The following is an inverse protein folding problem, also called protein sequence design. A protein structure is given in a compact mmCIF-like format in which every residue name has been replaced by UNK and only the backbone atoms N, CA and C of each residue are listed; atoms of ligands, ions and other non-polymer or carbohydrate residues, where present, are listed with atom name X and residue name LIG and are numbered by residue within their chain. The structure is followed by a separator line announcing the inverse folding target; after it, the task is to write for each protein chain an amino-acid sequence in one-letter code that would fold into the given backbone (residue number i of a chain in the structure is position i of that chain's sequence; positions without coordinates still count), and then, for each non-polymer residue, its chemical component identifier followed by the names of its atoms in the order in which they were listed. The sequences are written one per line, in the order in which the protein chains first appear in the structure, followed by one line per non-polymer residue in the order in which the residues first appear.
data_IF_448294004551
#
_entry.id   IF_448294004551
#
_cell.length_a   1.000
_cell.length_b   1.000
_cell.length_c   1.000
_cell.angle_alpha   90.00
_cell.angle_beta   90.00
_cell.angle_gamma   90.00
#
_symmetry.space_group_name_H-M   'P 1'
#
loop_
_entity.id
_entity.type
_entity.pdbx_description
1 polymer ?
#
# COMPACT_ATOMS: atom_id res chain seq x y z
N UNK A 1 -4.95 -29.25 1.58
CA UNK A 1 -4.86 -28.51 0.57
C UNK A 1 -5.87 -28.68 -0.41
N UNK A 2 -6.28 -26.93 -1.43
CA UNK A 2 -6.50 -27.20 -2.18
C UNK A 2 -6.24 -27.95 -3.53
N UNK A 3 -6.55 -28.92 -4.50
CA UNK A 3 -5.95 -29.65 -5.77
C UNK A 3 -6.87 -28.47 -6.84
N UNK A 4 -5.83 -27.82 -7.25
CA UNK A 4 -6.15 -27.01 -8.20
C UNK A 4 -6.05 -28.04 -9.85
N UNK A 5 -6.91 -27.05 -10.60
CA UNK A 5 -7.37 -27.92 -11.63
C UNK A 5 -7.33 -27.01 -13.13
N UNK A 6 -6.84 -27.28 -14.59
CA UNK A 6 -6.66 -26.65 -15.20
C UNK A 6 -8.05 -26.35 -16.35
N UNK A 7 -9.30 -26.44 -15.65
CA UNK A 7 -10.28 -26.62 -16.25
C UNK A 7 -11.37 -25.36 -16.06
N UNK A 8 -12.06 -24.79 -17.08
CA UNK A 8 -13.11 -23.45 -16.76
C UNK A 8 -13.96 -23.82 -15.75
N UNK A 9 -14.63 -25.46 -15.93
CA UNK A 9 -15.37 -25.73 -14.86
C UNK A 9 -14.86 -25.97 -13.48
N UNK A 10 -13.55 -26.14 -13.13
CA UNK A 10 -12.95 -26.02 -12.07
C UNK A 10 -13.27 -24.15 -11.28
N UNK A 11 -12.55 -23.36 -12.33
CA UNK A 11 -12.83 -22.13 -11.87
C UNK A 11 -14.21 -21.46 -11.80
N UNK A 12 -15.41 -21.81 -12.15
CA UNK A 12 -16.80 -22.05 -11.98
C UNK A 12 -17.52 -22.84 -10.33
N UNK A 13 -16.66 -23.67 -10.33
CA UNK A 13 -17.32 -24.22 -8.88
C UNK A 13 -17.00 -23.55 -8.11
N UNK A 14 -15.39 -22.94 -7.97
CA UNK A 14 -14.40 -22.26 -6.63
C UNK A 14 -15.19 -20.77 -6.72
N UNK A 15 -15.49 -20.22 -7.67
CA UNK A 15 -16.33 -19.28 -7.86
C UNK A 15 -17.69 -19.21 -6.95
N UNK A 16 -18.59 -20.62 -7.57
CA UNK A 16 -19.88 -21.12 -6.85
C UNK A 16 -19.76 -21.05 -4.95
N UNK A 17 -18.47 -21.65 -4.84
CA UNK A 17 -18.15 -21.58 -2.90
C UNK A 17 -17.22 -20.66 -2.64
N UNK A 18 -17.47 -19.69 -3.01
CA UNK A 18 -16.04 -18.20 -2.50
C UNK A 18 -17.26 -17.39 -1.87
N UNK A 19 -17.67 -17.58 -0.82
CA UNK A 19 -18.25 -16.55 0.32
C UNK A 19 -18.10 -15.21 -0.16
N UNK A 20 -17.36 -14.58 -0.97
CA UNK A 20 -16.91 -13.08 -1.27
C UNK A 20 -17.17 -13.25 -2.73
N UNK A 21 -17.93 -13.77 -3.53
CA UNK A 21 -18.01 -13.68 -4.52
C UNK A 21 -19.02 -12.25 -5.12
N UNK A 22 -20.18 -12.42 -4.29
CA UNK A 22 -21.12 -11.08 -4.44
C UNK A 22 -20.39 -9.88 -3.61
N UNK A 23 -19.33 -9.61 -3.45
CA UNK A 23 -18.17 -8.52 -3.50
C UNK A 23 -18.21 -7.61 -4.52
N UNK A 24 -17.77 -8.69 -5.51
CA UNK A 24 -17.74 -8.09 -7.19
C UNK A 24 -18.33 -7.24 -7.20
N UNK A 25 -19.54 -7.68 -7.40
CA UNK A 25 -20.88 -6.64 -7.72
C UNK A 25 -21.71 -5.22 -7.03
N UNK A 26 -20.56 -4.91 -5.88
CA UNK A 26 -20.59 -3.56 -5.19
C UNK A 26 -19.10 -3.03 -5.63
N UNK A 27 -18.85 -3.19 -6.87
CA UNK A 27 -17.93 -2.40 -7.86
C UNK A 27 -18.04 -1.70 -9.00
N UNK A 28 -17.52 -0.91 -9.44
CA UNK A 28 -17.67 -0.91 -10.81
C UNK A 28 -16.59 -1.35 -12.25
N UNK A 29 -16.96 -2.55 -12.44
CA UNK A 29 -15.94 -3.09 -13.23
C UNK A 29 -15.78 -2.34 -14.67
N UNK A 30 -15.09 -1.79 -15.20
CA UNK A 30 -14.33 -1.76 -16.90
C UNK A 30 -15.29 -2.40 -17.51
N UNK A 31 -15.36 -1.75 -18.53
CA UNK A 31 -16.26 -2.47 -19.84
C UNK A 31 -15.52 -2.36 -21.28
N UNK A 32 -15.50 -3.41 -22.25
CA UNK A 32 -15.03 -2.94 -23.52
C UNK A 32 -15.98 -2.11 -24.36
N UNK A 33 -15.74 -1.95 -25.32
CA UNK A 33 -16.50 -1.09 -26.61
C UNK A 33 -18.29 -1.79 -26.50
N UNK A 34 -17.88 -3.13 -26.52
CA UNK A 34 -19.52 -4.06 -26.52
C UNK A 34 -20.19 -4.06 -25.43
N UNK A 35 -19.97 -3.44 -23.96
CA UNK A 35 -20.05 -3.69 -22.92
C UNK A 35 -20.13 -4.99 -21.78
N UNK A 36 -19.26 -5.58 -22.58
CA UNK A 36 -18.38 -6.91 -21.74
C UNK A 36 -17.38 -6.07 -20.69
N UNK A 37 -17.12 -6.72 -19.43
CA UNK A 37 -16.59 -6.73 -18.08
C UNK A 37 -15.03 -6.86 -18.61
N UNK A 38 -13.99 -6.38 -18.10
CA UNK A 38 -12.86 -6.45 -18.53
C UNK A 38 -12.69 -7.44 -17.20
N UNK A 39 -11.10 -8.13 -17.73
CA UNK A 39 -10.37 -8.67 -16.52
C UNK A 39 -9.70 -7.85 -15.90
N UNK A 40 -9.63 -7.48 -14.71
CA UNK A 40 -9.42 -6.55 -14.00
C UNK A 40 -8.05 -6.84 -12.65
N UNK A 41 -6.92 -6.73 -13.33
CA UNK A 41 -6.09 -7.81 -12.74
C UNK A 41 -4.94 -6.44 -11.87
N UNK A 42 -5.17 -5.19 -12.11
CA UNK A 42 -4.32 -3.78 -11.92
C UNK A 42 -4.66 -3.40 -10.27
N UNK A 43 -4.93 -4.05 -9.69
CA UNK A 43 -5.77 -3.07 -8.57
C UNK A 43 -4.10 -3.05 -7.61
N UNK A 44 -2.80 -3.54 -8.00
CA UNK A 44 -1.90 -2.88 -7.12
C UNK A 44 -1.36 -1.59 -7.92
N UNK A 45 -1.77 -1.05 -8.84
CA UNK A 45 -1.59 0.33 -9.11
C UNK A 45 -2.99 1.25 -9.16
N UNK A 46 -3.97 0.69 -9.45
CA UNK A 46 -5.52 1.83 -8.98
C UNK A 46 -6.54 0.89 -8.74
N UNK A 47 -7.27 0.29 -7.66
CA UNK A 47 -8.06 0.03 -7.36
C UNK A 47 -9.74 0.18 -7.60
N UNK A 48 -10.31 -0.87 -8.01
CA UNK A 48 -11.67 -0.61 -8.76
C UNK A 48 -12.72 0.45 -7.71
N UNK A 49 -13.41 1.03 -8.51
CA UNK A 49 -14.97 2.25 -8.42
C UNK A 49 -15.42 1.55 -6.85
N UNK A 50 -15.62 1.69 -5.62
CA UNK A 50 -16.96 1.08 -5.17
C UNK A 50 -18.02 1.87 -5.33
N UNK A 51 -19.01 1.27 -5.94
CA UNK A 51 -20.62 1.90 -6.05
C UNK A 51 -21.33 2.96 -5.01
N UNK A 52 -20.79 2.36 -3.70
CA UNK A 52 -21.46 3.23 -2.79
C UNK A 52 -20.19 4.67 -2.68
N UNK A 53 -19.47 4.81 -3.14
CA UNK A 53 -18.54 5.93 -2.62
C UNK A 53 -19.65 7.07 -3.28
N UNK A 54 -19.82 7.18 -4.61
CA UNK A 54 -21.14 8.23 -5.17
C UNK A 54 -22.09 8.55 -4.01
N UNK A 55 -22.52 7.64 -3.34
CA UNK A 55 -23.61 8.38 -2.44
C UNK A 55 -22.90 8.66 -1.21
N UNK A 56 -21.68 8.38 -1.02
CA UNK A 56 -21.16 9.03 0.52
C UNK A 56 -20.34 10.92 -0.02
N UNK A 57 -20.10 10.72 -1.44
CA UNK A 57 -19.65 12.29 -1.93
C UNK A 57 -20.79 13.05 -2.01
N UNK A 58 -22.10 12.61 -2.54
CA UNK A 58 -23.24 13.40 -2.86
C UNK A 58 -23.10 13.76 -1.63
N UNK A 59 -23.75 12.77 -0.33
CA UNK A 59 -24.11 13.55 1.33
C UNK A 59 -23.30 14.89 1.83
N UNK A 60 -21.82 14.43 1.35
CA UNK A 60 -21.03 15.69 1.59
C UNK A 60 -21.22 16.85 1.01
N UNK A 61 -21.35 17.09 -0.54
CA UNK A 61 -22.08 17.57 -1.41
C UNK A 61 -23.45 18.55 -0.76
N UNK A 62 -24.34 17.80 -0.65
CA UNK A 62 -25.64 18.05 0.17
C UNK A 62 -25.34 19.01 1.18
N UNK A 63 -24.68 18.25 2.03
CA UNK A 63 -24.18 19.27 3.33
C UNK A 63 -23.50 20.49 3.24
N UNK A 64 -22.63 20.57 2.38
CA UNK A 64 -22.54 21.96 1.93
C UNK A 64 -23.21 23.11 1.34
N UNK A 65 -24.20 22.09 0.69
CA UNK A 65 -25.01 22.89 -0.25
C UNK A 65 -25.87 24.13 0.89
N UNK A 66 -26.56 23.16 1.58
CA UNK A 66 -27.38 23.47 2.50
C UNK A 66 -27.42 24.03 3.27
N UNK A 67 -26.01 23.59 4.60
CA UNK A 67 -25.59 24.17 5.51
C UNK A 67 -24.29 25.34 5.46
N UNK A 68 -23.65 25.07 4.01
CA UNK A 68 -22.35 26.11 4.28
C UNK A 68 -21.21 26.01 5.08
N UNK A 69 -21.11 26.82 5.75
CA UNK A 69 -19.84 27.28 7.14
C UNK A 69 -20.61 25.97 8.22
N UNK A 70 -21.89 26.25 8.79
CA UNK A 70 -22.08 25.35 9.45
C UNK A 70 -22.24 23.48 9.85
N UNK A 71 -21.82 23.34 8.26
CA UNK A 71 -21.73 21.80 7.99
C UNK A 71 -20.50 21.25 8.85
N UNK A 72 -19.54 22.27 9.13
CA UNK A 72 -18.33 22.18 9.75
C UNK A 72 -18.71 21.46 11.21
N UNK A 73 -20.31 21.74 12.05
CA UNK A 73 -20.89 20.90 13.21
C UNK A 73 -21.85 20.14 13.06
N UNK A 74 -22.93 20.72 12.25
CA UNK A 74 -24.18 20.40 11.71
C UNK A 74 -24.42 19.47 10.49
N UNK A 75 -23.35 19.12 9.91
CA UNK A 75 -23.42 18.07 8.61
C UNK A 75 -23.62 16.65 9.14
N UNK A 76 -24.28 15.74 8.25
CA UNK A 76 -24.52 14.45 8.98
C UNK A 76 -23.05 13.54 9.55
N UNK A 77 -22.16 14.00 8.54
CA UNK A 77 -20.96 13.70 9.18
C UNK A 77 -19.69 15.11 9.79
N UNK A 78 -19.67 15.72 10.28
CA UNK A 78 -18.86 17.09 11.26
C UNK A 78 -17.69 17.03 10.58
N UNK A 79 -17.22 18.11 9.70
CA UNK A 79 -16.51 18.36 9.05
C UNK A 79 -15.31 18.17 9.37
N UNK A 80 -15.11 19.34 11.29
CA UNK A 80 -14.07 19.25 12.23
C UNK A 80 -13.24 18.46 12.47
N UNK A 81 -14.42 16.91 12.93
CA UNK A 81 -13.42 15.98 13.35
C UNK A 81 -13.72 14.73 12.51
N UNK A 82 -13.92 15.31 10.92
CA UNK A 82 -14.12 13.79 10.14
C UNK A 82 -13.50 12.96 10.01
N UNK A 83 -12.20 13.39 9.78
CA UNK A 83 -11.03 12.26 10.01
C UNK A 83 -10.94 11.19 10.92
N UNK A 84 -11.31 11.21 12.17
CA UNK A 84 -11.72 10.38 13.02
C UNK A 84 -12.63 9.04 13.07
N UNK A 85 -13.60 9.64 12.01
CA UNK A 85 -14.28 8.61 11.14
C UNK A 85 -14.12 7.39 10.95
N UNK A 86 -12.55 7.80 10.16
CA UNK A 86 -11.81 7.06 9.44
C UNK A 86 -10.44 5.88 10.49
N UNK A 87 -10.12 6.55 11.49
CA UNK A 87 -8.68 6.52 11.89
C UNK A 87 -9.03 4.94 12.81
N UNK A 88 -9.90 4.73 13.38
CA UNK A 88 -10.62 3.53 14.58
C UNK A 88 -10.57 2.10 13.39
N UNK A 89 -11.06 2.47 12.24
CA UNK A 89 -11.22 1.57 10.60
C UNK A 89 -10.03 1.22 9.93
N UNK A 90 -8.78 2.04 9.79
CA UNK A 90 -7.84 2.79 9.14
C UNK A 90 -6.70 1.99 9.96
N UNK A 91 -6.45 2.49 11.84
CA UNK A 91 -6.15 1.44 12.69
C UNK A 91 -6.29 -0.04 13.05
N UNK A 92 -7.70 -0.41 12.70
CA UNK A 92 -7.89 -2.11 12.61
C UNK A 92 -7.21 -2.56 11.32
N UNK A 93 -7.32 -1.82 10.01
CA UNK A 93 -6.67 -2.56 8.94
C UNK A 93 -5.48 -3.05 9.01
N UNK A 94 -4.60 -2.00 9.45
CA UNK A 94 -3.21 -2.32 9.42
C UNK A 94 -2.68 -2.39 10.86
N UNK A 95 -3.09 -3.41 11.71
CA UNK A 95 -3.04 -3.49 12.67
C UNK A 95 -2.12 -2.65 13.94
N UNK A 96 -2.93 -1.64 14.12
CA UNK A 96 -2.11 -0.67 14.99
C UNK A 96 -3.42 0.04 16.17
N UNK A 97 -2.90 0.32 16.68
CA UNK A 97 -3.90 1.49 17.80
C UNK A 97 -4.32 2.69 17.14
N UNK A 98 -5.51 3.33 17.51
CA UNK A 98 -6.13 4.25 16.77
C UNK A 98 -5.40 5.59 16.80
N UNK A 99 -4.49 5.95 18.14
CA UNK A 99 -3.47 6.48 18.65
C UNK A 99 -2.44 6.97 17.15
N UNK A 100 -2.46 5.74 16.88
CA UNK A 100 -1.22 5.60 16.36
C UNK A 100 -1.67 6.17 14.52
N UNK A 101 -2.50 6.27 14.25
CA UNK A 101 -2.86 6.23 12.63
C UNK A 101 -3.66 7.74 12.49
N UNK A 102 -3.22 8.44 11.10
CA UNK A 102 -4.24 9.65 10.90
C UNK A 102 -4.14 9.03 9.39
N UNK A 103 -5.31 9.68 8.92
CA UNK A 103 -5.26 9.48 7.23
C UNK A 103 -5.26 11.20 6.94
N UNK A 104 -3.93 11.55 6.39
CA UNK A 104 -4.16 12.87 5.82
C UNK A 104 -2.75 12.93 4.40
N UNK A 105 -2.85 14.08 3.58
CA UNK A 105 -1.78 14.46 2.73
C UNK A 105 -1.55 13.22 1.43
N UNK A 106 -0.38 13.33 1.09
CA UNK A 106 -0.45 12.03 -0.08
C UNK A 106 0.86 11.21 0.40
N UNK A 107 1.38 9.95 -0.05
CA UNK A 107 1.94 9.14 0.14
C UNK A 107 3.29 9.93 0.35
N UNK A 108 4.00 10.81 -0.36
CA UNK A 108 5.22 11.10 -0.60
C UNK A 108 5.37 12.23 -0.21
N UNK A 109 3.94 13.34 0.65
CA UNK A 109 4.14 14.21 1.42
C UNK A 109 4.50 13.68 2.74
N UNK A 110 3.64 12.69 3.50
CA UNK A 110 3.84 12.37 4.43
C UNK A 110 5.15 11.13 4.92
N UNK A 111 5.65 10.71 3.62
CA UNK A 111 6.83 10.03 3.81
C UNK A 111 7.67 11.59 4.21
N UNK A 112 8.12 12.40 3.46
CA UNK A 112 8.86 13.44 3.73
C UNK A 112 8.61 14.45 5.60
N UNK A 113 7.15 14.53 5.98
CA UNK A 113 7.16 14.51 7.35
C UNK A 113 7.29 13.96 8.33
N UNK A 114 7.67 12.23 8.10
CA UNK A 114 7.98 11.56 8.64
C UNK A 114 9.61 11.16 8.54
N UNK A 115 10.14 11.49 7.54
CA UNK A 115 11.61 11.86 7.53
C UNK A 115 12.30 13.38 8.39
N UNK A 116 11.20 14.23 8.15
CA UNK A 116 11.77 15.49 9.21
C UNK A 116 11.51 14.89 10.48
N UNK A 117 10.88 14.03 10.56
CA UNK A 117 10.76 13.79 12.28
C UNK A 117 11.91 12.68 12.77
N UNK A 118 11.61 11.37 11.93
CA UNK A 118 12.49 10.19 12.52
C UNK A 118 14.09 10.28 11.56
N UNK A 119 14.29 11.15 10.60
CA UNK A 119 15.96 11.26 10.12
C UNK A 119 16.02 12.03 10.91
N UNK A 120 17.02 11.91 11.65
CA UNK A 120 17.87 12.87 12.54
C UNK A 120 19.34 12.83 11.90
N UNK A 121 20.21 13.14 10.81
CA UNK A 121 21.33 12.99 10.97
C UNK A 121 22.48 13.39 11.64
N UNK A 122 23.72 12.96 11.53
CA UNK A 122 24.60 13.90 12.59
C UNK A 122 26.00 13.47 11.06
N UNK A 123 27.47 13.88 11.74
CA UNK A 123 28.27 13.75 10.95
C UNK A 123 28.74 11.78 10.69
N UNK A 124 28.38 11.38 11.80
CA UNK A 124 28.73 9.75 11.96
C UNK A 124 28.23 9.17 11.25
N UNK A 125 26.28 9.30 11.41
CA UNK A 125 25.34 8.58 11.29
C UNK A 125 24.02 9.15 10.67
N UNK A 126 24.54 8.90 9.05
CA UNK A 126 23.69 10.04 8.28
C UNK A 126 23.33 9.44 7.18
N UNK A 127 23.52 8.10 6.69
CA UNK A 127 23.21 7.09 6.01
C UNK A 127 21.70 6.59 6.52
N UNK A 128 21.29 6.51 5.20
CA UNK A 128 19.56 5.89 4.84
C UNK A 128 19.85 4.69 3.72
N UNK A 129 19.16 3.34 4.93
CA UNK A 129 18.85 2.42 4.11
C UNK A 129 17.90 1.92 3.29
N UNK A 130 17.95 1.86 2.01
CA UNK A 130 16.35 1.28 0.77
C UNK A 130 16.71 0.31 0.44
N UNK A 131 15.93 0.08 0.01
CA UNK A 131 15.85 -1.55 -1.50
C UNK A 131 16.57 -1.00 -2.66
N UNK A 132 17.55 -1.92 -3.17
CA UNK A 132 18.04 -1.70 -4.28
C UNK A 132 17.44 -1.16 -5.30
N UNK A 133 16.05 -2.11 -5.56
CA UNK A 133 14.94 -1.79 -6.41
C UNK A 133 13.57 -1.59 -6.07
N UNK A 134 13.95 -0.38 -5.09
CA UNK A 134 12.47 0.66 -4.75
C UNK A 134 11.83 1.43 -5.13
N UNK A 135 10.85 1.75 -5.28
CA UNK A 135 9.91 2.33 -5.89
C UNK A 135 10.85 4.21 -6.22
N UNK A 136 10.97 4.28 -7.44
CA UNK A 136 11.54 5.60 -8.13
C UNK A 136 11.33 7.23 -7.07
N UNK A 137 9.76 6.67 -6.64
CA UNK A 137 10.09 8.00 -5.53
C UNK A 137 9.91 8.23 -4.26
N UNK A 138 10.36 6.77 -3.67
CA UNK A 138 10.90 6.67 -2.43
C UNK A 138 12.56 6.92 -2.50
N UNK A 139 12.89 6.49 -3.63
CA UNK A 139 14.63 6.47 -4.23
C UNK A 139 14.87 8.22 -3.80
N UNK A 140 14.00 8.65 -4.68
CA UNK A 140 13.96 10.67 -4.80
C UNK A 140 13.71 11.21 -3.66
N UNK A 141 12.67 10.64 -2.79
CA UNK A 141 12.55 11.16 -1.61
C UNK A 141 13.49 11.01 -0.93
N UNK A 142 14.35 10.02 -0.27
CA UNK A 142 15.28 9.94 0.47
C UNK A 142 16.81 10.50 -0.23
N UNK A 143 16.83 10.44 -1.42
CA UNK A 143 17.94 11.50 -1.78
C UNK A 143 17.60 12.72 -1.58
N UNK A 144 16.44 13.67 -2.17
CA UNK A 144 15.96 14.77 -1.71
C UNK A 144 16.45 15.15 -0.28
N UNK A 145 16.13 14.69 1.00
CA UNK A 145 16.50 14.27 2.17
C UNK A 145 17.87 14.43 2.49
N UNK A 146 18.77 13.65 2.08
CA UNK A 146 20.18 13.68 1.92
C UNK A 146 20.50 15.15 1.84
N UNK A 147 20.33 15.92 0.47
CA UNK A 147 20.56 17.06 0.08
C UNK A 147 20.16 18.13 0.98
N UNK A 148 18.76 17.89 1.63
CA UNK A 148 18.46 18.71 2.41
C UNK A 148 19.41 19.27 3.84
N UNK A 149 19.76 18.06 3.94
CA UNK A 149 20.98 17.93 4.98
C UNK A 149 22.14 18.02 5.00
N UNK A 150 22.66 18.30 3.39
CA UNK A 150 23.64 18.46 3.39
C UNK A 150 24.87 17.49 3.12
N UNK A 151 24.44 16.67 2.60
CA UNK A 151 25.04 15.06 2.51
C UNK A 151 24.69 14.66 0.95
N UNK A 152 25.98 14.04 0.64
CA UNK A 152 26.19 13.49 -0.95
C UNK A 152 25.03 12.24 -0.60
N UNK A 153 23.93 12.40 -1.73
CA UNK A 153 22.94 11.11 -1.95
C UNK A 153 23.42 9.68 -2.18
N UNK A 154 25.28 9.85 -3.46
CA UNK A 154 25.51 8.99 -3.52
C UNK A 154 26.34 8.06 -2.44
N UNK A 155 26.93 9.00 -1.29
CA UNK A 155 28.00 8.07 -0.20
C UNK A 155 26.76 7.88 0.78
N UNK A 156 25.20 8.84 0.87
CA UNK A 156 24.33 8.30 2.37
C UNK A 156 23.52 7.72 1.67
N UNK A 157 23.25 7.12 0.60
CA UNK A 157 22.43 5.53 0.50
C UNK A 157 23.34 4.54 0.45
N UNK A 158 22.08 3.86 1.37
CA UNK A 158 22.75 1.97 1.31
C UNK A 158 21.67 1.21 0.56
N UNK A 159 22.21 0.72 -0.02
CA UNK A 159 20.88 -0.04 -1.03
C UNK A 159 21.24 -1.35 -0.62
N UNK A 160 20.11 -2.09 0.17
CA UNK A 160 19.89 -3.59 0.43
C UNK A 160 18.83 -4.48 -0.94
N UNK A 161 20.09 -5.15 -1.57
CA UNK A 161 19.55 -5.89 -2.55
C UNK A 161 19.28 -7.35 -3.35
N UNK A 162 18.89 -8.08 -4.36
CA UNK A 162 19.01 -9.07 -4.06
C UNK A 162 20.10 -9.38 -4.41
N UNK A 163 21.12 -10.84 -4.25
CA UNK A 163 22.11 -11.45 -4.99
C UNK A 163 22.10 -11.58 -6.44
N UNK A 164 23.29 -11.56 -6.68
CA UNK A 164 23.58 -11.89 -8.07
C UNK A 164 22.77 -13.28 -8.74
N UNK A 165 21.83 -12.99 -9.85
CA UNK A 165 21.16 -14.47 -10.16
C UNK A 165 19.50 -14.53 -9.36
N UNK A 166 19.38 -13.84 -8.21
CA UNK A 166 18.42 -13.92 -7.32
C UNK A 166 17.38 -12.70 -7.55
N UNK A 167 16.46 -13.10 -7.75
CA UNK A 167 15.06 -12.43 -7.74
C UNK A 167 14.71 -11.28 -6.45
N UNK A 168 14.82 -12.05 -4.84
CA UNK A 168 14.59 -11.84 -3.75
C UNK A 168 15.78 -11.12 -2.87
N UNK A 169 15.28 -10.22 -1.94
CA UNK A 169 15.56 -10.25 -1.05
C UNK A 169 16.28 -10.91 0.28
N UNK A 170 17.49 -10.95 0.87
CA UNK A 170 17.80 -11.90 1.74
C UNK A 170 17.91 -10.98 3.41
N UNK A 171 16.81 -11.52 4.47
CA UNK A 171 17.16 -10.98 5.79
C UNK A 171 18.62 -11.29 6.12
N UNK A 172 19.51 -12.37 5.90
CA UNK A 172 20.97 -12.08 6.07
C UNK A 172 21.93 -11.18 5.57
N UNK A 173 21.17 -10.96 4.13
CA UNK A 173 22.03 -9.57 3.86
C UNK A 173 22.05 -8.07 4.30
N UNK A 174 20.94 -8.06 4.75
CA UNK A 174 20.34 -7.07 6.00
C UNK A 174 20.76 -7.22 7.36
N UNK A 175 21.21 -8.04 7.34
CA UNK A 175 21.99 -8.41 9.28
C UNK A 175 23.60 -8.11 8.50
N UNK A 176 23.59 -8.85 7.78
CA UNK A 176 25.51 -8.54 7.16
C UNK A 176 25.65 -6.40 6.99
N UNK A 177 24.64 -6.00 6.16
CA UNK A 177 24.72 -4.28 6.14
C UNK A 177 24.83 -3.97 7.35
N UNK A 178 23.88 -4.37 8.35
CA UNK A 178 23.77 -3.24 9.67
C UNK A 178 25.19 -3.88 10.84
N UNK A 179 25.37 -5.07 10.52
CA UNK A 179 26.84 -5.43 11.12
C UNK A 179 27.94 -4.73 10.78
N UNK A 180 27.99 -4.44 9.21
CA UNK A 180 29.15 -3.38 9.37
C UNK A 180 29.19 -1.95 8.93
N UNK A 181 27.50 -1.36 8.75
CA UNK A 181 27.59 -0.03 9.00
C UNK A 181 26.81 0.46 9.64
N UNK A 182 26.03 -0.10 10.73
CA UNK A 182 24.59 0.06 11.44
C UNK A 182 24.70 1.25 11.82
N UNK A 183 26.12 1.02 12.51
CA UNK A 183 26.72 2.55 13.39
C UNK A 183 26.65 4.08 12.05
N UNK A 184 26.39 4.02 10.86
CA UNK A 184 26.28 5.02 10.13
C UNK A 184 25.33 5.57 9.37
N UNK A 185 24.34 4.37 9.92
CA UNK A 185 22.72 4.53 9.54
C UNK A 185 21.82 5.51 10.18
N UNK A 186 21.19 5.95 10.08
CA UNK A 186 19.87 6.75 10.62
C UNK A 186 18.60 6.33 10.50
N UNK A 187 18.48 5.94 9.23
CA UNK A 187 16.90 5.30 9.06
C UNK A 187 17.50 4.45 8.13
N UNK A 188 16.42 3.30 8.54
CA UNK A 188 16.11 2.18 7.46
C UNK A 188 14.81 2.73 6.72
N UNK A 189 14.70 2.88 5.58
CA UNK A 189 13.25 3.33 4.63
C UNK A 189 13.15 1.97 3.58
N UNK A 190 12.03 1.41 3.50
CA UNK A 190 11.64 -0.11 2.83
C UNK A 190 10.73 0.54 2.62
N UNK A 191 10.16 -0.73 1.31
CA UNK A 191 8.84 -0.74 0.81
C UNK A 191 8.22 -2.04 2.66
N UNK A 192 6.85 -2.44 2.62
CA UNK A 192 6.30 -3.25 3.37
C UNK A 192 6.24 -4.29 2.18
N UNK A 193 6.01 -4.35 1.37
CA UNK A 193 5.70 -5.02 0.27
C UNK A 193 6.46 -4.79 -1.43
N UNK A 194 7.63 -5.09 -1.87
CA UNK A 194 7.81 -4.65 -2.68
C UNK A 194 7.19 -4.57 -4.14
N UNK A 195 7.51 -3.48 -4.70
CA UNK A 195 6.21 -3.22 -5.40
C UNK A 195 6.85 -4.31 -7.24
N UNK A 196 8.02 -4.49 -6.99
CA UNK A 196 7.99 -5.57 -8.30
C UNK A 196 8.24 -6.78 -8.34
N UNK A 197 9.02 -7.09 -7.06
CA UNK A 197 8.49 -8.41 -7.01
C UNK A 197 7.38 -9.39 -6.37
N UNK A 198 6.69 -8.21 -5.63
CA UNK A 198 5.45 -8.45 -4.58
C UNK A 198 5.78 -8.97 -3.52
N UNK A 199 7.27 -9.31 -3.15
CA UNK A 199 7.60 -9.85 -1.88
C UNK A 199 7.65 -8.99 -1.18
N UNK A 200 7.07 -9.50 0.48
CA UNK A 200 6.25 -8.92 1.70
C UNK A 200 7.57 -9.34 2.48
N UNK A 201 7.97 -8.11 3.42
CA UNK A 201 9.03 -8.72 4.32
C UNK A 201 8.80 -8.66 6.02
N UNK A 202 9.26 -9.25 6.68
CA UNK A 202 9.28 -9.38 8.08
C UNK A 202 9.30 -7.61 8.30
N UNK A 203 8.26 -7.28 8.59
CA UNK A 203 8.58 -5.63 9.01
C UNK A 203 8.86 -5.99 10.67
N UNK A 204 8.73 -6.64 11.33
CA UNK A 204 9.33 -6.97 12.92
C UNK A 204 10.57 -7.29 13.25
N UNK A 205 11.02 -8.17 12.41
CA UNK A 205 12.10 -8.78 11.92
C UNK A 205 13.50 -7.30 11.66
N UNK A 206 12.63 -7.20 10.65
CA UNK A 206 13.32 -5.73 10.38
C UNK A 206 13.45 -4.58 11.05
N UNK A 207 12.45 -4.19 11.80
CA UNK A 207 12.64 -3.15 12.98
C UNK A 207 13.45 -3.87 14.00
N UNK A 208 13.52 -4.93 14.56
CA UNK A 208 14.04 -5.34 16.06
C UNK A 208 15.78 -5.60 14.95
N UNK A 209 15.97 -5.64 13.93
CA UNK A 209 17.23 -5.38 13.89
C UNK A 209 17.58 -4.03 13.48
N UNK A 210 17.11 -3.44 12.99
CA UNK A 210 17.38 -1.43 12.70
C UNK A 210 17.22 -1.11 14.50
N UNK A 211 16.85 -1.50 15.22
CA UNK A 211 16.90 -0.86 16.68
C UNK A 211 17.79 -1.28 17.18
N UNK A 212 17.59 -2.67 16.93
CA UNK A 212 19.25 -3.15 17.73
C UNK A 212 20.65 -2.51 17.33
N UNK A 213 21.06 -2.08 15.90
CA UNK A 213 22.12 -0.99 15.74
C UNK A 213 21.74 0.58 15.85
N UNK A 214 20.22 1.08 16.81
CA UNK A 214 20.02 2.31 16.96
C UNK A 214 19.80 3.38 15.74
N UNK A 215 19.01 2.39 14.65
CA UNK A 215 18.28 3.16 13.61
C UNK A 215 17.32 3.35 13.63
N UNK A 216 16.65 4.25 13.27
CA UNK A 216 15.06 4.68 12.94
C UNK A 216 14.64 4.00 11.90
N UNK A 217 13.35 3.08 12.06
CA UNK A 217 13.04 2.53 10.72
C UNK A 217 11.34 2.55 10.68
N UNK A 218 11.08 2.98 9.45
CA UNK A 218 9.81 3.61 8.21
C UNK A 218 9.69 2.48 7.49
N UNK A 219 8.81 2.26 6.62
CA UNK A 219 8.05 1.81 5.95
C UNK A 219 6.87 2.44 4.84
N UNK A 220 7.43 2.34 3.39
CA UNK A 220 6.61 2.66 2.56
C UNK A 220 5.13 1.08 2.91
N UNK A 221 4.32 1.56 3.05
CA UNK A 221 2.70 0.56 3.56
C UNK A 221 2.23 0.44 1.78
N UNK A 222 2.39 1.10 0.17
CA UNK A 222 1.70 1.46 -0.84
C UNK A 222 1.05 0.24 -1.31
N UNK A 223 1.84 -0.72 -0.88
CA UNK A 223 1.38 -2.52 -1.32
C UNK A 223 1.17 -3.45 -0.64
N UNK A 224 1.38 -2.81 0.98
CA UNK A 224 0.64 -3.58 2.18
C UNK A 224 -0.57 -3.40 2.59
N UNK A 225 -1.23 -2.09 2.49
CA UNK A 225 -2.01 -1.06 3.00
C UNK A 225 -3.53 -2.13 2.09
N UNK A 226 -4.77 -3.42 2.96
CA UNK A 226 -5.39 -3.46 2.23
C UNK A 226 -5.20 -5.24 1.93
N UNK A 227 -3.95 -5.28 1.36
CA UNK A 227 -3.47 -6.64 0.78
C UNK A 227 -2.66 -7.41 1.53
N UNK A 228 -2.19 -7.08 2.75
CA UNK A 228 -0.90 -8.06 3.61
C UNK A 228 -1.60 -8.00 5.01
N UNK A 229 -1.46 -8.57 5.94
CA UNK A 229 -1.04 -8.36 7.59
C UNK A 229 -0.03 -7.62 7.64
N UNK A 230 -0.67 -6.13 7.99
CA UNK A 230 1.11 -5.42 8.34
C UNK A 230 1.42 -5.45 9.64
N UNK A 231 0.47 -5.78 10.42
CA UNK A 231 0.27 -5.79 12.57
C UNK A 231 1.37 -4.49 12.28
N UNK A 232 0.93 -3.03 12.68
CA UNK A 232 2.16 -1.56 12.38
C UNK A 232 2.55 -1.84 14.16
N UNK A 233 1.51 -2.09 14.62
CA UNK A 233 1.97 -1.76 16.16
C UNK A 233 3.30 -2.66 16.65
N UNK A 234 2.71 -4.64 16.38
CA UNK A 234 3.26 -5.44 17.05
C UNK A 234 4.48 -5.58 16.61
N UNK A 235 5.18 -4.68 15.13
CA UNK A 235 6.09 -4.39 13.99
C UNK A 235 7.06 -3.77 14.85
N UNK A 236 6.83 -2.47 15.50
CA UNK A 236 7.26 -1.73 16.70
C UNK A 236 8.17 -0.98 15.32
N UNK A 237 8.09 -0.53 14.30
CA UNK A 237 8.41 0.53 13.55
C UNK A 237 7.70 1.67 14.20
N UNK A 238 8.89 2.69 13.70
CA UNK A 238 8.85 4.12 14.33
C UNK A 238 7.85 4.48 13.13
N UNK A 239 7.40 5.04 12.08
CA UNK A 239 6.12 5.50 11.06
C UNK A 239 6.20 4.13 10.50
N UNK A 240 4.83 4.38 9.50
CA UNK A 240 4.84 4.00 8.17
C UNK A 240 3.70 5.10 7.58
N UNK A 241 3.49 4.75 6.65
CA UNK A 241 2.79 5.24 5.15
C UNK A 241 2.51 4.03 4.15
N UNK A 242 1.27 4.77 3.59
CA UNK A 242 0.60 4.14 2.82
C UNK A 242 -0.32 4.99 2.05
N UNK A 243 -0.38 4.84 0.46
CA UNK A 243 -1.31 5.29 -0.32
C UNK A 243 -2.74 4.69 -0.30
N UNK A 244 -4.18 5.08 -0.26
CA UNK A 244 -5.43 4.51 -0.28
C UNK A 244 -5.76 4.23 -1.58
N UNK A 245 -5.75 4.50 -2.67
CA UNK A 245 -5.86 4.42 -4.29
C UNK A 245 -5.75 3.03 -5.02
N UNK A 246 -4.62 2.34 -4.43
CA UNK A 246 -4.33 0.99 -5.04
C UNK A 246 -5.16 -0.20 -4.00
N UNK A 247 -5.12 -0.97 -2.91
CA UNK A 247 -5.92 -2.02 -3.08
C UNK A 247 -7.18 -1.52 -1.99
N UNK A 248 -7.33 -0.28 -1.24
CA UNK A 248 -7.81 0.24 -0.91
C UNK A 248 -9.05 0.67 -1.27
N UNK A 249 -9.19 0.72 -2.78
CA UNK A 249 -9.91 1.43 -3.59
C UNK A 249 -10.39 2.67 -3.18
N UNK A 250 -10.06 3.86 -3.04
CA UNK A 250 -10.49 5.09 -2.60
C UNK A 250 -10.27 5.98 -3.78
N UNK A 251 -9.96 5.70 -4.61
CA UNK A 251 -10.24 6.63 -6.05
C UNK A 251 -8.53 6.90 -6.20
N UNK A 252 -8.39 7.99 -7.54
CA UNK A 252 -7.37 8.24 -7.64
C UNK A 252 -6.96 9.64 -7.46
N UNK A 253 -5.98 9.39 -7.04
CA UNK A 253 -4.99 10.29 -6.19
C UNK A 253 -5.81 10.77 -4.60
N UNK A 254 -6.35 9.61 -4.22
CA UNK A 254 -7.07 9.84 -2.62
C UNK A 254 -5.71 10.20 -1.65
N UNK A 255 -6.25 10.37 -0.35
CA UNK A 255 -5.50 10.69 0.71
C UNK A 255 -4.61 9.62 1.06
N UNK A 256 -3.38 9.48 1.60
CA UNK A 256 -2.76 8.74 2.14
C UNK A 256 -3.35 8.33 3.44
N UNK A 257 -2.66 7.31 4.19
CA UNK A 257 -2.62 7.05 5.54
C UNK A 257 -0.75 7.19 5.84
N UNK A 258 -1.12 7.32 7.44
CA UNK A 258 0.81 7.59 8.05
C UNK A 258 0.16 7.05 9.15
N UNK A 259 1.17 6.35 9.64
CA UNK A 259 1.40 5.81 10.99
C UNK A 259 2.64 5.75 12.29
N UNK A 260 2.30 6.07 13.22
CA UNK A 260 3.71 6.78 14.26
C UNK A 260 4.02 5.90 15.74
N UNK A 261 4.18 4.87 15.80
CA UNK A 261 4.27 4.01 16.83
C UNK A 261 3.68 4.60 18.02
N UNK A 262 3.30 4.38 19.02
CA UNK A 262 2.46 5.30 20.37
C UNK A 262 3.91 5.64 21.05
N UNK A 263 4.87 4.86 21.10
CA UNK A 263 5.93 5.35 21.95
C UNK A 263 6.69 7.04 21.64
N UNK A 264 6.18 7.24 20.51
CA UNK A 264 6.42 8.91 20.05
C UNK A 264 5.45 9.31 20.18
N UNK A 265 4.27 8.95 20.74
CA UNK A 265 2.60 9.95 20.63
C UNK A 265 2.83 11.23 21.75
N UNK A 266 3.50 11.06 22.57
CA UNK A 266 3.64 12.06 23.57
C UNK A 266 5.13 12.89 23.67
N UNK A 267 5.78 12.57 22.35
CA UNK A 267 7.03 12.97 22.35
C UNK A 267 7.26 14.39 21.92
N UNK A 268 6.95 15.66 22.57
CA UNK A 268 6.55 16.38 22.29
C UNK A 268 8.27 17.44 21.41
N UNK A 269 9.29 16.79 21.89
CA UNK A 269 11.18 17.00 21.04
C UNK A 269 10.86 16.55 19.68
N UNK A 270 9.93 15.93 19.50
CA UNK A 270 9.99 15.51 17.57
C UNK A 270 10.49 16.67 16.85
N UNK A 271 11.07 16.85 16.12
CA UNK A 271 10.51 17.78 15.22
C UNK A 271 9.43 17.85 14.05
N UNK A 272 8.90 18.39 14.03
CA UNK A 272 7.31 18.55 13.10
C UNK A 272 6.87 19.50 11.86
N UNK A 273 6.45 19.48 10.83
CA UNK A 273 6.13 20.64 10.58
C UNK A 273 4.69 20.89 11.12
N UNK A 274 4.55 22.17 11.75
CA UNK A 274 3.33 22.23 12.36
C UNK A 274 2.22 23.00 11.75
N UNK A 275 1.16 23.11 12.09
CA UNK A 275 0.12 23.69 11.62
C UNK A 275 -1.42 24.28 12.37
N UNK A 276 -2.13 24.42 12.12
CA UNK A 276 -3.40 24.68 12.62
C UNK A 276 -3.99 23.74 13.64
N UNK A 277 -4.30 22.49 12.87
CA UNK A 277 -4.38 21.05 13.00
C UNK A 277 -4.16 20.39 13.74
N UNK A 278 -2.57 20.56 14.03
CA UNK A 278 -2.03 19.28 14.75
C UNK A 278 -2.10 20.57 16.37
N UNK A 279 -3.01 21.34 16.45
CA UNK A 279 -2.99 21.75 18.02
C UNK A 279 -3.96 21.16 18.47
N UNK A 280 -3.90 21.42 20.11
CA UNK A 280 -4.43 20.97 20.93
C UNK A 280 -6.30 21.35 20.74
N UNK A 281 -7.02 20.49 20.50
CA UNK A 281 -9.18 20.60 19.69
C UNK A 281 -9.52 21.69 20.59
N UNK A 282 -9.32 21.53 22.08
CA UNK A 282 -10.13 22.19 22.94
C UNK A 282 -9.69 23.72 23.03
N UNK A 283 -8.35 24.04 22.65
CA UNK A 283 -7.47 26.02 22.65
C UNK A 283 -7.61 25.82 21.17
N UNK A 284 -7.99 25.48 20.30
CA UNK A 284 -7.17 25.34 18.82
C UNK A 284 -7.85 26.81 18.70
N UNK A 285 -9.61 27.12 18.62
CA UNK A 285 -10.17 28.43 18.39
C UNK A 285 -9.80 28.86 19.19
N UNK A 286 -8.87 29.43 20.28
CA UNK A 286 -8.67 30.32 21.22
C UNK A 286 -7.75 31.35 20.42
N UNK A 287 -7.21 30.96 19.36
CA UNK A 287 -6.22 31.57 19.09
C UNK A 287 -4.99 31.97 19.05
N UNK A 288 -4.27 30.98 20.54
CA UNK A 288 -2.99 31.25 21.45
C UNK A 288 -1.96 31.35 20.24
N UNK A 289 -1.06 31.76 20.84
CA UNK A 289 0.09 32.33 20.50
C UNK A 289 1.39 30.91 20.94
N UNK A 290 0.76 30.39 21.82
CA UNK A 290 1.79 29.12 21.85
C UNK A 290 0.48 27.70 21.62
N UNK A 291 1.85 27.17 20.65
CA UNK A 291 1.93 25.81 20.00
C UNK A 291 1.50 24.63 21.39
N UNK A 292 0.41 24.21 21.05
CA UNK A 292 0.07 22.72 22.10
C UNK A 292 -0.18 21.56 20.96
N UNK A 293 0.53 20.38 20.70
CA UNK A 293 0.72 19.61 19.78
C UNK A 293 -0.90 18.83 20.28
N UNK A 294 -1.07 17.81 19.65
CA UNK A 294 -2.21 17.03 19.49
C UNK A 294 -1.11 15.60 19.80
N UNK A 295 -1.26 14.34 20.93
CA UNK A 295 -0.94 12.93 21.04
C UNK A 295 -1.18 12.28 19.65
N UNK A 296 -0.02 11.63 19.57
CA UNK A 296 -0.62 10.23 18.40
C UNK A 296 -0.13 11.11 17.35
N UNK A 297 -0.20 10.28 16.09
CA UNK A 297 -0.10 10.52 14.66
C UNK A 297 -1.11 11.78 14.33
N UNK A 298 -2.16 12.11 14.80
CA UNK A 298 -2.77 13.10 14.52
C UNK A 298 -2.03 14.42 15.03
N UNK A 299 -1.07 14.48 15.83
CA UNK A 299 -0.23 15.92 15.88
C UNK A 299 0.55 16.24 14.26
N UNK A 300 0.46 15.46 13.63
CA UNK A 300 1.35 15.49 12.16
C UNK A 300 0.15 16.23 11.58
N UNK A 301 -1.02 16.15 11.82
CA UNK A 301 -2.24 16.87 10.74
C UNK A 301 -2.01 18.76 10.41
N UNK A 302 -1.56 19.23 9.61
CA UNK A 302 -1.23 20.34 9.74
C UNK A 302 -2.49 21.11 9.06
N UNK A 303 -3.49 20.87 8.43
CA UNK A 303 -4.67 21.52 7.81
C UNK A 303 -5.46 20.94 8.22
N UNK A 304 -7.29 21.47 7.70
CA UNK A 304 -8.55 20.93 7.97
C UNK A 304 -7.89 19.60 7.37
N UNK A 305 -9.22 18.65 7.52
CA UNK A 305 -9.41 18.19 6.79
C UNK A 305 -9.86 17.65 5.33
N UNK A 306 -9.22 17.23 4.01
CA UNK A 306 -9.84 17.44 2.59
C UNK A 306 -11.16 16.66 2.48
N UNK A 307 -12.39 16.69 3.08
CA UNK A 307 -13.61 16.12 3.39
C UNK A 307 -13.98 15.53 2.33
N UNK A 308 -14.03 16.10 1.13
CA UNK A 308 -14.60 15.11 -0.43
C UNK A 308 -13.78 13.54 -0.53
N UNK A 309 -11.96 13.95 -0.10
CA UNK A 309 -11.06 12.87 -0.68
C UNK A 309 -11.52 11.45 0.58
N UNK A 310 -11.49 12.24 2.16
CA UNK A 310 -12.35 11.20 2.95
C UNK A 310 -13.73 10.79 2.90
N UNK A 311 -14.49 10.85 1.95
CA UNK A 311 -15.76 10.49 1.97
C UNK A 311 -15.32 8.86 1.27
N UNK A 312 -15.14 9.32 0.23
CA UNK A 312 -14.52 8.31 -0.81
C UNK A 312 -13.66 7.34 -0.17
N UNK A 313 -12.80 7.63 0.63
CA UNK A 313 -11.75 6.91 1.89
C UNK A 313 -13.17 5.80 2.63
N UNK A 314 -13.80 6.34 2.88
CA UNK A 314 -15.06 6.32 4.49
C UNK A 314 -15.72 5.07 3.55
N UNK A 315 -16.24 5.27 2.42
CA UNK A 315 -16.59 4.09 1.94
C UNK A 315 -16.05 2.92 1.64
N UNK A 316 -14.83 3.31 1.02
CA UNK A 316 -13.93 2.15 1.10
C UNK A 316 -13.69 1.54 2.44
N UNK A 317 -13.21 1.83 3.39
CA UNK A 317 -13.22 1.29 5.05
C UNK A 317 -14.14 0.87 5.23
N UNK A 318 -15.67 1.14 5.01
CA UNK A 318 -16.81 0.74 5.36
C UNK A 318 -17.14 -0.79 5.28
N UNK A 319 -16.45 -0.79 3.84
CA UNK A 319 -16.67 -2.35 2.79
C UNK A 319 -15.29 -2.97 3.78
N UNK A 320 -14.36 -2.79 3.63
CA UNK A 320 -13.38 -3.56 4.23
C UNK A 320 -13.38 -3.67 5.85
N UNK A 321 -13.97 -3.23 6.97
CA UNK A 321 -14.77 -3.39 8.39
C UNK A 321 -15.32 -4.85 7.81
N UNK A 322 -16.84 -4.46 7.12
CA UNK A 322 -17.36 -5.35 6.81
C UNK A 322 -17.31 -6.97 6.75
N UNK A 323 -15.70 -6.80 5.71
CA UNK A 323 -15.38 -7.97 4.64
C UNK A 323 -14.89 -8.51 6.15
N UNK A 324 -13.25 -8.04 6.45
CA UNK A 324 -12.64 -8.12 7.05
C UNK A 324 -11.58 -8.25 6.56
N UNK A 325 -9.96 -8.17 7.12
CA UNK A 325 -8.90 -8.41 6.17
C UNK A 325 -8.20 -9.95 6.11
N UNK A 326 -8.88 -10.77 7.34
CA UNK A 326 -7.84 -12.18 7.39
C UNK A 326 -9.18 -12.92 6.52
N UNK A 327 -10.10 -12.47 5.90
CA UNK A 327 -10.87 -13.17 4.64
C UNK A 327 -10.30 -12.91 3.75
N UNK A 328 -9.98 -11.98 3.23
CA UNK A 328 -9.35 -11.05 2.07
C UNK A 328 -7.89 -12.11 1.75
N UNK A 329 -7.32 -12.03 3.11
CA UNK A 329 -6.19 -12.67 2.79
C UNK A 329 -6.25 -14.07 2.47
N UNK A 330 -7.53 -14.50 2.95
CA UNK A 330 -7.79 -15.94 2.97
C UNK A 330 -8.08 -16.61 1.18
N UNK A 331 -8.89 -15.67 0.81
CA UNK A 331 -9.24 -15.29 -0.90
C UNK A 331 -8.16 -15.46 -1.80
N UNK A 332 -6.99 -14.53 -0.88
CA UNK A 332 -6.52 -14.01 -1.88
C UNK A 332 -5.12 -15.13 -2.00
N UNK A 333 -4.57 -15.74 -0.62
CA UNK A 333 -3.90 -16.55 -0.94
C UNK A 333 -4.04 -17.90 -2.43
N UNK A 334 -5.78 -18.19 -1.93
CA UNK A 334 -6.03 -19.17 -2.91
C UNK A 334 -5.94 -18.61 -4.39
N UNK A 335 -6.40 -17.37 -4.37
CA UNK A 335 -6.56 -17.05 -5.98
C UNK A 335 -4.88 -17.13 -6.32
N UNK A 336 -4.20 -16.56 -5.86
CA UNK A 336 -2.36 -16.48 -6.36
C UNK A 336 -2.22 -17.58 -6.09
N UNK A 337 -2.34 -19.04 -5.40
CA UNK A 337 -1.78 -19.97 -5.70
C UNK A 337 -2.87 -20.73 -7.05
N UNK A 338 -3.79 -20.28 -7.41
CA UNK A 338 -4.41 -21.07 -8.47
C UNK A 338 -3.68 -20.24 -9.72
N UNK A 339 -3.45 -19.35 -9.54
CA UNK A 339 -2.77 -18.20 -10.69
C UNK A 339 -1.19 -18.69 -11.12
N UNK A 340 -0.41 -19.52 -9.60
CA UNK A 340 0.71 -19.75 -9.86
C UNK A 340 0.26 -21.21 -10.47
N UNK A 341 -0.14 -22.06 -10.28
CA UNK A 341 -0.75 -23.59 -10.22
C UNK A 341 -0.88 -23.50 -12.27
N UNK A 342 -2.01 -22.20 -12.67
CA UNK A 342 -1.82 -22.21 -14.31
C UNK A 342 -0.79 -21.58 -14.88
N UNK A 343 -0.33 -20.85 -14.46
CA UNK A 343 1.18 -20.57 -14.67
C UNK A 343 1.83 -21.87 -15.37
N UNK A 344 2.41 -22.26 -13.97
CA UNK A 344 3.12 -23.66 -14.17
C UNK A 344 2.61 -24.61 -15.15
N UNK A 345 1.74 -24.97 -15.43
CA UNK A 345 1.00 -25.61 -15.97
C UNK A 345 1.38 -25.40 -17.80
N UNK A 346 1.72 -24.23 -17.61
CA UNK A 346 1.85 -23.69 -19.12
C UNK A 346 3.11 -24.06 -19.73
N UNK A 347 3.96 -24.98 -18.68
CA UNK A 347 5.31 -25.37 -19.03
C UNK A 347 5.99 -24.47 -20.47
N UNK A 348 6.22 -23.27 -20.16
CA UNK A 348 6.60 -22.98 -21.25
C UNK A 348 8.01 -21.49 -20.18
N UNK A 349 9.21 -22.45 -21.06
CA UNK A 349 10.72 -21.82 -20.15
C UNK A 349 11.07 -20.26 -20.23
N UNK A 350 10.03 -19.89 -20.75
CA UNK A 350 10.19 -18.23 -21.03
C UNK A 350 9.42 -17.73 -20.01
N UNK A 351 8.04 -18.30 -19.19
CA UNK A 351 8.15 -17.86 -18.09
C UNK A 351 8.56 -18.43 -16.69
N UNK A 352 9.24 -16.96 -15.65
CA UNK A 352 9.15 -16.97 -14.38
C UNK A 352 8.43 -16.90 -13.65
N UNK A 353 7.97 -17.01 -12.80
CA UNK A 353 7.35 -15.86 -11.85
C UNK A 353 8.39 -15.81 -10.69
N UNK A 354 8.97 -14.45 -10.31
CA UNK A 354 9.45 -14.05 -9.71
C UNK A 354 9.30 -13.37 -8.13
N UNK A 355 7.90 -13.51 -8.19
CA UNK A 355 7.16 -13.44 -6.67
C UNK A 355 7.62 -14.44 -5.73
N UNK A 356 7.79 -14.44 -4.33
CA UNK A 356 7.80 -15.85 -3.14
C UNK A 356 7.04 -16.45 -3.99
N UNK A 357 7.48 -18.29 -3.32
CA UNK A 357 6.31 -19.34 -3.64
C UNK A 357 5.85 -19.06 -2.55
N UNK A 358 6.23 -19.12 -1.48
CA UNK A 358 5.71 -19.52 -0.02
C UNK A 358 4.77 -17.85 -0.36
N UNK A 359 3.24 -18.22 0.11
CA UNK A 359 2.32 -17.47 0.30
C UNK A 359 2.09 -16.55 1.70
N UNK A 360 3.03 -16.87 2.40
CA UNK A 360 3.12 -15.88 3.76
C UNK A 360 3.93 -15.08 3.31
N UNK A 361 4.90 -15.00 1.91
CA UNK A 361 5.72 -13.94 1.49
C UNK A 361 4.95 -13.01 0.70
N UNK A 362 4.24 -13.03 0.08
CA UNK A 362 3.32 -12.28 -0.86
C UNK A 362 2.30 -11.73 -0.32
N UNK A 363 1.48 -10.87 -1.49
CA UNK A 363 0.04 -10.30 -1.26
C UNK A 363 -0.39 -10.93 -2.63
N UNK A 364 -1.83 -10.12 -3.29
CA UNK A 364 -2.18 -10.94 -4.06
C UNK A 364 -1.74 -10.58 -5.60
N UNK A 365 -0.55 -9.61 -5.53
CA UNK A 365 0.26 -9.88 -6.95
C UNK A 365 1.30 -10.95 -6.93
N UNK A 366 0.90 -11.33 -8.36
CA UNK A 366 2.19 -11.91 -8.89
C UNK A 366 2.82 -11.27 -10.30
N UNK A 367 4.08 -11.19 -9.93
CA UNK A 367 5.53 -10.59 -10.92
C UNK A 367 5.55 -12.01 -11.70
N UNK A 368 5.56 -11.71 -13.24
CA UNK A 368 5.63 -12.76 -14.07
C UNK A 368 6.61 -11.93 -15.32
N UNK A 369 7.66 -12.54 -15.10
CA UNK A 369 8.75 -12.23 -16.09
C UNK A 369 8.53 -13.35 -17.31
N UNK A 370 8.39 -12.64 -17.96
CA UNK A 370 8.29 -13.70 -19.96
C UNK A 370 9.39 -13.04 -20.79
N UNK A 371 10.60 -14.11 -20.71
CA UNK A 371 11.98 -13.55 -21.26
C UNK A 371 11.70 -13.13 -22.85
N UNK A 372 12.38 -12.28 -23.34
CA UNK A 372 12.41 -12.40 -24.93
C UNK A 372 11.14 -11.61 -25.48
N UNK A 373 10.55 -11.35 -24.22
CA UNK A 373 9.27 -10.48 -24.28
C UNK A 373 9.22 -8.84 -24.18
N UNK A 374 8.41 -7.79 -24.90
CA UNK A 374 8.63 -6.63 -24.63
C UNK A 374 7.29 -5.87 -24.41
N UNK A 375 6.55 -4.51 -24.35
CA UNK A 375 5.83 -3.88 -24.20
C UNK A 375 4.86 -4.40 -25.21
N UNK A 376 4.76 -5.03 -26.36
CA UNK A 376 3.36 -5.09 -27.46
C UNK A 376 3.33 -6.69 -26.45
N UNK A 377 3.57 -7.41 -25.39
CA UNK A 377 3.14 -8.76 -24.91
C UNK A 377 1.95 -7.40 -24.18
N UNK A 378 2.07 -7.05 -23.55
CA UNK A 378 1.11 -6.18 -22.66
C UNK A 378 -0.17 -5.82 -23.50
N UNK A 379 0.36 -4.75 -24.52
CA UNK A 379 -0.90 -4.04 -25.41
C UNK A 379 -1.69 -5.38 -26.41
N UNK A 380 -0.94 -6.71 -26.16
CA UNK A 380 -1.78 -7.63 -26.77
C UNK A 380 -3.00 -8.35 -25.61
N UNK A 381 -2.54 -8.74 -24.42
CA UNK A 381 -2.91 -8.81 -23.16
C UNK A 381 -4.72 -7.32 -23.16
N UNK A 382 -4.03 -6.15 -22.91
CA UNK A 382 -4.99 -5.00 -23.24
C UNK A 382 -5.98 -5.19 -24.40
N UNK A 383 -5.67 -5.47 -25.35
CA UNK A 383 -6.39 -5.80 -26.50
C UNK A 383 -7.23 -6.82 -26.53
N UNK A 384 -6.98 -8.15 -25.74
CA UNK A 384 -7.73 -8.72 -25.93
C UNK A 384 -8.65 -9.28 -24.39
N UNK A 385 -8.52 -7.73 -23.73
CA UNK A 385 -9.74 -7.31 -22.36
C UNK A 385 -9.01 -7.78 -21.14
N UNK A 386 -7.29 -7.78 -20.88
CA UNK A 386 -7.06 -7.91 -19.63
C UNK A 386 -6.38 -6.91 -19.28
N UNK A 387 -6.81 -6.29 -17.61
CA UNK A 387 -5.82 -5.13 -17.82
C UNK A 387 -4.74 -5.90 -16.53
N UNK A 388 -3.77 -5.54 -16.78
CA UNK A 388 -2.32 -5.64 -15.90
C UNK A 388 -1.22 -4.53 -16.10
N UNK A 389 -0.10 -4.52 -15.18
CA UNK A 389 0.69 -3.87 -15.19
C UNK A 389 1.48 -4.47 -15.99
N UNK A 390 2.56 -3.39 -16.69
CA UNK A 390 4.16 -3.74 -17.78
C UNK A 390 4.95 -3.22 -16.68
N UNK A 391 6.05 -3.94 -16.35
CA UNK A 391 7.42 -3.39 -15.56
C UNK A 391 8.49 -3.53 -16.58
N UNK A 392 9.57 -3.01 -17.18
CA UNK A 392 10.31 -3.23 -18.11
C UNK A 392 11.77 -3.50 -17.34
N UNK A 393 12.01 -5.00 -17.33
CA UNK A 393 12.39 -4.66 -19.42
C UNK A 393 11.21 -5.73 -19.49
N UNK A 394 10.62 -7.11 -18.99
CA UNK A 394 9.64 -8.43 -19.27
C UNK A 394 9.24 -8.83 -18.60
N UNK A 395 8.46 -8.10 -17.54
CA UNK A 395 7.73 -8.42 -16.36
C UNK A 395 6.38 -7.66 -16.73
N UNK A 396 4.96 -8.59 -16.60
CA UNK A 396 3.93 -8.28 -16.04
C UNK A 396 3.36 -8.57 -14.68
N UNK A 397 2.78 -7.89 -14.31
CA UNK A 397 2.23 -7.58 -12.79
C UNK A 397 0.98 -8.21 -13.06
N UNK A 398 0.84 -9.34 -12.25
CA UNK A 398 -0.56 -9.57 -12.19
C UNK A 398 -1.21 -9.76 -10.56
N UNK A 399 -2.58 -8.89 -10.53
CA UNK A 399 -2.93 -9.25 -8.92
C UNK A 399 -4.70 -9.15 -8.81
N UNK A 400 -4.42 -10.44 -8.88
CA UNK A 400 -6.45 -10.51 -8.56
C UNK A 400 -6.80 -10.63 -7.08
N UNK A 401 -7.30 -9.12 -6.86
CA UNK A 401 -7.80 -8.41 -5.44
C UNK A 401 -9.08 -9.31 -5.16
N UNK A 402 -8.78 -9.80 -3.87
CA UNK A 402 -9.67 -10.94 -3.43
C UNK A 402 -11.56 -10.05 -3.58
N UNK A 403 -11.84 -8.69 -3.39
CA UNK A 403 -12.75 -7.83 -3.44
C UNK A 403 -13.82 -7.89 -4.43
N UNK A 404 -12.86 -8.24 -5.86
CA UNK A 404 -13.40 -8.47 -7.47
C UNK A 404 -13.31 -8.84 -7.96
N UNK A 405 -11.93 -10.07 -7.97
CA UNK A 405 -12.23 -10.93 -8.94
C UNK A 405 -11.74 -11.90 -8.42
N UNK A 406 -12.29 -13.06 -9.65
CA UNK A 406 -12.45 -14.58 -9.41
C UNK A 406 -11.63 -15.47 -9.65
N UNK A 407 -12.02 -16.71 -9.71
CA UNK A 407 -11.19 -17.85 -10.30
C UNK A 407 -11.49 -18.10 -11.31
N UNK A 408 -12.40 -16.98 -12.44
CA UNK A 408 -12.58 -17.24 -13.79
C UNK A 408 -12.07 -16.47 -14.30
N UNK A 409 -11.92 -14.97 -13.87
CA UNK A 409 -10.88 -14.09 -14.36
C UNK A 409 -9.38 -14.84 -14.36
N UNK A 410 -8.91 -14.94 -13.28
CA UNK A 410 -7.67 -15.90 -13.36
C UNK A 410 -6.89 -16.98 -14.47
N UNK A 411 -8.26 -18.09 -14.57
CA UNK A 411 -8.75 -18.69 -15.61
C UNK A 411 -8.43 -18.19 -16.98
N UNK A 412 -9.33 -17.49 -17.40
CA UNK A 412 -9.40 -16.48 -18.77
C UNK A 412 -8.13 -15.66 -18.67
N UNK A 413 -7.56 -14.60 -17.72
CA UNK A 413 -6.19 -14.47 -18.03
C UNK A 413 -5.01 -15.54 -18.43
N UNK A 414 -4.98 -16.49 -18.10
CA UNK A 414 -3.67 -17.37 -18.21
C UNK A 414 -4.36 -18.31 -19.80
N UNK A 415 -5.64 -18.26 -19.94
CA UNK A 415 -5.89 -18.64 -21.35
C UNK A 415 -5.95 -17.81 -22.51
N UNK A 416 -5.65 -16.56 -21.97
CA UNK A 416 -5.16 -15.99 -23.23
C UNK A 416 -4.06 -15.80 -23.22
N UNK A 417 -3.27 -15.46 -22.13
CA UNK A 417 -1.45 -14.93 -22.24
C UNK A 417 -0.89 -16.58 -23.32
N UNK A 418 -1.19 -17.73 -22.66
CA UNK A 418 -1.17 -18.77 -23.41
C UNK A 418 -1.31 -18.66 -25.19
N UNK A 419 -2.49 -18.25 -25.32
CA UNK A 419 -2.52 -17.98 -26.41
C UNK A 419 -1.74 -17.14 -27.41
N UNK A 420 -1.74 -15.99 -26.88
CA UNK A 420 -0.45 -14.87 -27.59
C UNK A 420 0.77 -14.94 -27.26
N UNK A 421 1.13 -16.15 -26.79
CA UNK A 421 2.63 -16.76 -26.55
C UNK A 421 2.71 -17.78 -27.62
N UNK A 422 1.90 -18.82 -28.10
CA UNK A 422 1.92 -19.90 -29.25
C UNK A 422 0.96 -18.90 -30.69
N UNK A 423 0.93 -18.07 -30.79
CA UNK A 423 0.80 -16.98 -31.72
C UNK A 423 1.06 -16.18 -32.15
#
# INVERSE_FOLDING_TARGET
MLTYNTTLSFAKLEDELDQLSGYRDKFHVPKDKNGNELIYLCGNSLGLQPKTTKAYLEQELLDWANLGVEGHTHAKNPWLNYHELLTRKMAKLVGAKPIEVIVMNTLTANLHFMMVSFYKPTRSRYKILIEGDAFPSDKYAVESQLRHHGFDDKDGLILWSSREGEELARIEDLEAILKASGDEIALIMLGGVNYYTGQYFDLKKITELGHKYGCMVGFDCAHGAGNVSLELHESGADFAIWCTYKYLNSGPGSLAGCFVHERHAFNKDLNRFTGWWSHNKQTRFNMRDEFDVLPGAEGWQMSNPPILSMAAIKASLDMFDEVGLKKLIKKSKKLTGYLEFLINELKDQRIKIITPKNPDERGCQLSIQVKNSDRSLHDKLTKSGVICDWREPDVIRVAPVPLYNSYQDVYQMVDKLKYILNG
#
